data_IF_803967313679
#
_entry.id   IF_803967313679
#
_cell.length_a   1.000
_cell.length_b   1.000
_cell.length_c   1.000
_cell.angle_alpha   90.00
_cell.angle_beta   90.00
_cell.angle_gamma   90.00
#
_symmetry.space_group_name_H-M   'P 1'
#
loop_
_entity.id
_entity.type
_entity.pdbx_description
1 polymer ?
#
# COMPACT_ATOMS: atom_id res chain seq x y z
N UNK A 1 -53.78 -71.38 26.29
CA UNK A 1 -52.47 -70.84 26.52
C UNK A 1 -51.67 -70.20 25.94
N UNK A 2 -51.23 -68.86 25.36
CA UNK A 2 -50.74 -68.13 24.64
C UNK A 2 -51.01 -66.62 24.59
N UNK A 3 -51.81 -66.53 24.70
CA UNK A 3 -52.80 -65.04 24.96
C UNK A 3 -51.76 -64.34 26.05
N UNK A 4 -51.58 -64.84 27.79
CA UNK A 4 -50.66 -64.50 28.25
C UNK A 4 -49.05 -64.38 27.89
N UNK A 5 -48.95 -65.37 27.90
CA UNK A 5 -46.99 -65.24 27.39
C UNK A 5 -46.91 -64.37 26.15
N UNK A 6 -47.32 -64.15 25.07
CA UNK A 6 -47.71 -63.41 24.35
C UNK A 6 -47.86 -61.58 24.62
N UNK A 7 -48.88 -61.15 25.51
CA UNK A 7 -48.83 -59.81 26.37
C UNK A 7 -47.41 -59.51 27.06
N UNK A 8 -47.30 -60.81 27.82
CA UNK A 8 -45.69 -60.55 28.62
C UNK A 8 -44.45 -60.35 27.76
N UNK A 9 -44.36 -60.52 26.79
CA UNK A 9 -43.22 -60.61 25.78
C UNK A 9 -43.50 -59.19 25.53
N UNK A 10 -44.86 -58.72 24.72
CA UNK A 10 -45.06 -57.34 24.30
C UNK A 10 -44.36 -56.42 24.93
N UNK A 11 -45.19 -56.48 26.45
CA UNK A 11 -44.42 -56.02 27.63
C UNK A 11 -43.58 -55.34 27.88
N UNK A 12 -42.60 -56.56 27.64
CA UNK A 12 -40.98 -56.43 27.93
C UNK A 12 -40.78 -56.23 27.13
N UNK A 13 -41.06 -55.79 25.63
CA UNK A 13 -40.65 -55.38 24.17
C UNK A 13 -41.00 -53.53 24.50
N UNK A 14 -41.86 -53.06 25.52
CA UNK A 14 -42.06 -51.99 25.19
C UNK A 14 -41.69 -51.25 26.46
N UNK A 15 -40.80 -52.08 27.01
CA UNK A 15 -40.30 -51.55 28.61
C UNK A 15 -38.89 -51.32 28.05
N UNK A 16 -38.40 -52.26 27.12
CA UNK A 16 -37.09 -51.99 26.84
C UNK A 16 -37.13 -50.88 25.78
N UNK A 17 -37.85 -50.94 24.77
CA UNK A 17 -38.07 -49.78 24.12
C UNK A 17 -38.53 -48.29 24.36
N UNK A 18 -39.20 -48.44 25.96
CA UNK A 18 -39.51 -47.00 26.75
C UNK A 18 -37.76 -46.42 27.55
N UNK A 19 -37.38 -47.40 28.12
CA UNK A 19 -35.81 -47.19 28.01
C UNK A 19 -34.75 -47.11 27.19
N UNK A 20 -34.83 -47.39 26.19
CA UNK A 20 -34.21 -47.04 24.80
C UNK A 20 -33.91 -45.77 24.52
N UNK A 21 -35.48 -45.07 24.59
CA UNK A 21 -36.03 -43.66 23.99
C UNK A 21 -35.29 -42.76 25.22
N UNK A 22 -35.54 -43.22 26.52
CA UNK A 22 -35.41 -42.43 27.51
C UNK A 22 -33.63 -42.34 27.63
N UNK A 23 -32.79 -43.53 27.23
CA UNK A 23 -31.29 -43.49 27.20
C UNK A 23 -30.84 -42.35 26.06
N UNK A 24 -31.51 -42.61 24.80
CA UNK A 24 -31.79 -41.56 23.83
C UNK A 24 -31.76 -40.02 23.99
N UNK A 25 -32.92 -40.00 24.69
CA UNK A 25 -33.21 -38.54 25.05
C UNK A 25 -32.50 -37.67 25.73
N UNK A 26 -32.17 -38.32 26.98
CA UNK A 26 -30.69 -38.22 27.98
C UNK A 26 -29.38 -37.63 27.11
N UNK A 27 -29.12 -38.66 25.99
CA UNK A 27 -28.33 -38.36 25.20
C UNK A 27 -28.65 -36.88 24.43
N UNK A 28 -29.45 -36.65 23.72
CA UNK A 28 -29.57 -35.70 23.19
C UNK A 28 -29.65 -34.01 24.04
N UNK A 29 -30.28 -34.45 25.37
CA UNK A 29 -30.57 -33.25 26.28
C UNK A 29 -29.07 -33.09 26.64
N UNK A 30 -28.07 -34.02 26.78
CA UNK A 30 -26.58 -34.01 26.58
C UNK A 30 -25.69 -33.11 25.80
N UNK A 31 -25.90 -33.39 24.36
CA UNK A 31 -25.71 -33.02 23.25
C UNK A 31 -26.03 -31.54 22.88
N UNK A 32 -27.34 -30.92 23.73
CA UNK A 32 -28.11 -30.01 23.61
C UNK A 32 -27.21 -29.16 24.22
N UNK A 33 -27.14 -29.46 25.44
CA UNK A 33 -26.25 -28.85 26.21
C UNK A 33 -24.67 -28.62 26.18
N UNK A 34 -24.02 -29.59 25.29
CA UNK A 34 -22.64 -29.38 24.81
C UNK A 34 -22.71 -27.98 23.98
N UNK A 35 -23.84 -28.52 22.59
CA UNK A 35 -23.82 -27.29 21.66
C UNK A 35 -24.25 -26.24 22.47
N UNK A 36 -24.71 -26.05 23.34
CA UNK A 36 -25.36 -24.42 23.96
C UNK A 36 -23.39 -23.55 24.74
N UNK A 37 -23.26 -24.82 25.34
CA UNK A 37 -21.73 -24.58 25.89
C UNK A 37 -20.77 -24.06 24.77
N UNK A 38 -20.94 -24.55 23.60
CA UNK A 38 -19.43 -23.75 22.18
C UNK A 38 -20.11 -22.89 21.57
N UNK A 39 -21.92 -22.62 21.99
CA UNK A 39 -21.92 -21.26 21.20
C UNK A 39 -21.74 -20.59 21.90
N UNK A 40 -21.85 -20.17 23.70
CA UNK A 40 -21.56 -19.53 24.86
C UNK A 40 -20.16 -19.30 24.86
N UNK A 41 -19.07 -20.32 24.46
CA UNK A 41 -17.73 -19.92 24.37
C UNK A 41 -17.46 -19.32 23.37
N UNK A 42 -17.86 -19.45 21.77
CA UNK A 42 -17.67 -18.98 20.60
C UNK A 42 -17.98 -17.68 20.71
N UNK A 43 -19.42 -17.33 20.94
CA UNK A 43 -19.67 -15.76 21.49
C UNK A 43 -18.49 -14.71 22.38
N UNK A 44 -18.43 -15.49 23.67
CA UNK A 44 -17.10 -14.96 24.47
C UNK A 44 -15.82 -14.85 23.47
N UNK A 45 -15.12 -15.58 22.26
CA UNK A 45 -14.05 -15.49 22.68
C UNK A 45 -14.43 -14.46 21.03
N UNK A 46 -15.61 -14.37 19.73
CA UNK A 46 -15.43 -13.38 19.59
C UNK A 46 -15.17 -12.09 19.72
N UNK A 47 -16.13 -11.96 20.91
CA UNK A 47 -16.58 -10.78 21.60
C UNK A 47 -15.31 -9.96 22.17
N UNK A 48 -13.79 -11.10 23.21
CA UNK A 48 -12.77 -10.96 23.37
C UNK A 48 -12.03 -10.75 22.17
N UNK A 49 -12.23 -11.55 21.11
CA UNK A 49 -11.15 -11.17 19.86
C UNK A 49 -11.21 -9.88 19.06
N UNK A 50 -12.89 -9.29 19.11
CA UNK A 50 -13.46 -7.81 17.99
C UNK A 50 -12.12 -6.78 18.88
N UNK A 51 -11.92 -6.53 19.75
CA UNK A 51 -10.95 -5.23 19.57
C UNK A 51 -9.60 -5.49 18.87
N UNK A 52 -8.78 -6.54 19.45
CA UNK A 52 -7.69 -6.74 18.94
C UNK A 52 -7.53 -6.47 16.91
N UNK A 53 -9.03 -7.57 16.88
CA UNK A 53 -8.91 -7.77 15.40
C UNK A 53 -8.91 -5.77 14.90
N UNK A 54 -9.73 -4.77 15.65
CA UNK A 54 -10.10 -3.47 15.10
C UNK A 54 -8.73 -2.76 14.77
N UNK A 55 -7.91 -3.20 16.00
CA UNK A 55 -6.64 -2.52 16.61
C UNK A 55 -5.66 -2.86 15.74
N UNK A 56 -5.28 -4.40 15.12
CA UNK A 56 -4.49 -4.59 14.36
C UNK A 56 -5.01 -4.21 12.93
N UNK A 57 -6.09 -4.02 12.65
CA UNK A 57 -6.53 -3.39 11.18
C UNK A 57 -6.55 -2.25 11.23
N UNK A 58 -6.79 -1.17 12.01
CA UNK A 58 -6.30 0.46 12.20
C UNK A 58 -4.55 0.29 11.86
N UNK A 59 -3.70 -0.05 12.72
CA UNK A 59 -2.62 -0.18 12.77
C UNK A 59 -1.61 -0.48 11.05
N UNK A 60 -2.49 -1.88 10.97
CA UNK A 60 -1.70 -2.47 9.69
C UNK A 60 -2.65 -1.16 8.25
N UNK A 61 -3.45 -0.43 8.19
CA UNK A 61 -4.19 0.77 7.50
C UNK A 61 -3.01 1.74 7.71
N UNK A 62 -2.81 2.11 9.19
CA UNK A 62 -1.65 3.24 9.01
C UNK A 62 -0.68 3.06 8.45
N UNK A 63 0.30 1.23 8.80
CA UNK A 63 1.38 1.41 8.55
C UNK A 63 1.51 1.36 6.77
N UNK A 64 -0.04 0.93 6.37
CA UNK A 64 0.25 1.21 4.81
C UNK A 64 0.25 2.66 4.55
N UNK A 65 -0.40 3.43 5.04
CA UNK A 65 -0.15 4.70 4.64
C UNK A 65 1.19 5.49 4.40
N UNK A 66 1.71 5.78 6.20
CA UNK A 66 3.12 5.80 6.09
C UNK A 66 4.18 5.26 5.09
N UNK A 67 4.11 3.71 4.69
CA UNK A 67 4.38 3.35 3.27
C UNK A 67 4.21 4.02 2.14
N UNK A 68 3.03 4.34 1.84
CA UNK A 68 2.71 5.11 0.68
C UNK A 68 3.28 6.67 0.54
N UNK A 69 3.32 6.69 1.52
CA UNK A 69 3.37 8.67 1.68
C UNK A 69 5.38 8.53 2.29
N UNK A 70 5.91 7.77 2.88
CA UNK A 70 7.36 7.48 2.55
C UNK A 70 7.45 7.45 0.96
N UNK A 71 7.43 6.57 0.48
CA UNK A 71 7.72 6.27 -1.44
C UNK A 71 7.16 7.95 -1.64
N UNK A 72 6.20 8.10 -1.78
CA UNK A 72 5.88 9.48 -2.11
C UNK A 72 7.40 10.68 -2.19
N UNK A 73 7.57 10.53 -1.04
CA UNK A 73 9.10 11.21 -0.21
C UNK A 73 9.74 11.12 -0.83
N UNK A 74 10.65 9.92 -1.05
CA UNK A 74 11.54 9.68 -2.06
C UNK A 74 11.41 9.95 -2.98
N UNK A 75 10.46 9.82 -4.08
CA UNK A 75 10.80 9.91 -5.52
C UNK A 75 10.53 11.91 -5.67
N UNK A 76 10.08 12.38 -4.71
CA UNK A 76 10.42 13.82 -4.77
C UNK A 76 11.75 14.14 -4.24
N UNK A 77 12.84 13.35 -3.20
CA UNK A 77 13.82 13.53 -2.78
C UNK A 77 14.99 13.38 -4.63
N UNK A 78 14.30 12.52 -4.78
CA UNK A 78 15.26 11.83 -5.96
C UNK A 78 15.47 12.76 -7.03
N UNK A 79 13.98 13.69 -7.19
CA UNK A 79 13.97 14.53 -8.43
C UNK A 79 15.03 15.69 -7.77
N UNK A 80 14.97 16.15 -6.50
CA UNK A 80 15.62 17.39 -5.80
C UNK A 80 17.25 16.61 -6.28
N UNK A 81 17.31 15.91 -6.02
CA UNK A 81 18.88 15.30 -6.03
C UNK A 81 19.10 15.65 -7.86
N UNK A 82 18.20 15.01 -8.72
CA UNK A 82 18.40 15.56 -10.11
C UNK A 82 18.59 16.80 -10.51
N UNK A 83 18.03 17.53 -9.99
CA UNK A 83 17.89 18.31 -10.20
C UNK A 83 19.15 19.73 -9.58
N UNK A 84 19.69 18.68 -8.80
CA UNK A 84 21.04 19.50 -7.76
C UNK A 84 22.34 19.24 -9.31
N UNK A 85 22.08 17.76 -9.53
CA UNK A 85 22.75 17.38 -10.18
C UNK A 85 22.97 17.92 -11.53
N UNK A 86 21.90 18.59 -12.48
CA UNK A 86 21.86 19.27 -13.33
C UNK A 86 22.60 20.25 -13.45
N UNK A 87 22.16 21.14 -12.07
CA UNK A 87 23.03 22.34 -12.04
C UNK A 87 23.90 23.17 -11.94
N UNK A 88 24.76 21.96 -11.29
CA UNK A 88 26.26 21.58 -11.39
C UNK A 88 26.91 21.81 -12.75
N UNK A 89 26.00 20.65 -13.90
CA UNK A 89 26.35 20.90 -15.11
C UNK A 89 26.44 22.28 -15.60
N UNK A 90 25.18 22.70 -15.55
CA UNK A 90 24.37 24.00 -16.15
C UNK A 90 25.89 25.06 -15.98
N UNK A 91 25.80 25.38 -14.52
CA UNK A 91 27.07 26.44 -14.16
C UNK A 91 28.09 26.50 -14.88
N UNK A 92 28.81 25.20 -14.99
CA UNK A 92 29.80 24.89 -15.70
C UNK A 92 29.86 25.07 -16.96
N UNK A 93 29.30 25.33 -18.20
CA UNK A 93 28.89 25.60 -19.33
C UNK A 93 29.08 24.38 -20.38
N UNK A 94 29.09 24.55 -21.70
CA UNK A 94 29.00 23.95 -22.49
C UNK A 94 30.05 23.80 -22.93
N UNK A 95 31.28 23.83 -22.44
CA UNK A 95 32.61 24.39 -23.40
C UNK A 95 33.95 23.16 -23.04
N UNK A 96 33.45 22.11 -21.76
CA UNK A 96 34.50 21.36 -21.58
C UNK A 96 33.73 19.99 -21.94
N UNK A 97 32.09 19.80 -22.35
CA UNK A 97 31.18 18.54 -22.52
C UNK A 97 30.11 19.09 -23.06
N UNK A 98 29.67 19.33 -24.09
CA UNK A 98 28.66 19.79 -24.72
C UNK A 98 27.40 18.38 -24.56
N UNK A 99 27.88 17.01 -24.67
CA UNK A 99 27.02 15.85 -24.35
C UNK A 99 26.56 16.10 -23.11
N UNK A 100 27.05 16.11 -22.28
CA UNK A 100 26.83 15.98 -20.76
C UNK A 100 25.85 17.37 -20.45
N UNK A 101 26.05 18.61 -20.78
CA UNK A 101 25.40 19.80 -20.67
C UNK A 101 23.92 19.30 -21.59
N UNK A 102 24.25 19.24 -22.61
CA UNK A 102 22.59 18.82 -23.42
C UNK A 102 21.44 18.02 -22.53
N UNK A 103 22.20 16.69 -21.68
CA UNK A 103 21.92 15.78 -21.16
C UNK A 103 21.33 16.27 -20.01
N UNK A 104 22.18 17.18 -19.14
CA UNK A 104 21.56 17.85 -17.95
C UNK A 104 20.69 19.05 -18.43
N UNK A 105 20.64 19.24 -19.63
CA UNK A 105 19.36 20.29 -19.76
C UNK A 105 17.86 19.52 -20.29
N UNK A 106 18.38 17.91 -20.49
CA UNK A 106 17.10 17.39 -20.80
C UNK A 106 16.76 16.68 -19.41
N UNK A 107 17.37 16.41 -18.45
CA UNK A 107 16.85 15.76 -17.09
C UNK A 107 16.43 17.69 -16.76
N UNK A 108 16.63 18.69 -16.44
CA UNK A 108 15.79 19.75 -15.90
C UNK A 108 14.45 19.47 -16.64
N UNK A 109 14.22 19.70 -17.98
CA UNK A 109 13.00 19.77 -18.63
C UNK A 109 11.82 18.61 -18.27
N UNK A 110 12.79 17.03 -18.30
CA UNK A 110 12.23 16.10 -17.34
C UNK A 110 11.50 16.38 -15.66
N UNK A 111 12.29 17.30 -15.32
CA UNK A 111 11.95 17.67 -13.68
C UNK A 111 10.93 18.90 -13.73
N UNK A 112 10.93 19.44 -14.86
CA UNK A 112 9.44 20.57 -14.91
C UNK A 112 8.61 19.99 -15.48
N UNK A 113 8.64 19.21 -16.22
CA UNK A 113 7.45 18.08 -16.75
C UNK A 113 7.02 17.44 -15.64
N UNK A 114 7.58 16.60 -14.89
CA UNK A 114 7.15 16.04 -13.76
C UNK A 114 6.37 16.57 -12.52
N UNK A 115 7.25 18.02 -12.13
CA UNK A 115 6.00 18.24 -11.33
C UNK A 115 5.37 19.18 -11.79
N UNK A 116 5.24 19.86 -12.93
CA UNK A 116 4.35 20.74 -13.82
C UNK A 116 2.72 18.97 -13.90
N UNK A 117 3.27 18.50 -13.83
CA UNK A 117 2.18 17.79 -13.97
C UNK A 117 1.42 16.79 -12.75
N UNK A 118 2.59 17.26 -11.66
CA UNK A 118 2.41 16.97 -10.37
C UNK A 118 2.33 17.89 -9.04
N UNK A 119 1.07 18.77 -9.50
CA UNK A 119 0.36 20.04 -8.67
C UNK A 119 0.19 19.48 -7.61
N UNK A 120 0.03 18.70 -7.10
CA UNK A 120 -0.29 17.99 -5.58
C UNK A 120 0.53 18.51 -4.68
N UNK A 121 1.93 18.78 -5.11
CA UNK A 121 3.01 19.40 -4.10
C UNK A 121 3.29 21.13 -3.56
N UNK A 122 2.77 21.77 -2.41
CA UNK A 122 2.98 22.83 -2.19
C UNK A 122 4.77 23.46 -2.97
N UNK A 123 5.31 22.77 -2.28
CA UNK A 123 6.78 22.85 -2.69
C UNK A 123 7.43 22.75 -4.16
N UNK A 124 6.46 22.62 -5.14
CA UNK A 124 6.44 22.28 -6.26
C UNK A 124 6.95 23.95 -7.15
N UNK A 125 6.55 24.48 -6.61
CA UNK A 125 6.30 25.65 -7.57
C UNK A 125 7.90 26.19 -7.11
N UNK A 126 8.24 26.57 -6.10
CA UNK A 126 9.77 26.89 -5.45
C UNK A 126 11.05 26.07 -6.83
N UNK A 127 10.38 24.75 -6.65
CA UNK A 127 11.07 23.59 -7.65
C UNK A 127 11.33 24.17 -9.15
N UNK A 128 10.02 24.36 -9.51
CA UNK A 128 9.94 25.02 -11.04
C UNK A 128 10.20 26.03 -11.29
N UNK A 129 9.98 27.07 -10.25
CA UNK A 129 11.27 28.59 -10.73
C UNK A 129 12.07 28.71 -10.85
N UNK A 130 13.02 27.31 -9.87
CA UNK A 130 14.14 27.33 -9.79
C UNK A 130 15.42 26.58 -11.82
N UNK A 131 14.52 25.43 -11.26
CA UNK A 131 14.56 24.56 -12.70
C UNK A 131 14.10 25.76 -13.98
N UNK A 132 13.46 26.44 -14.46
CA UNK A 132 13.02 27.50 -15.40
C UNK A 132 14.20 28.39 -15.24
N UNK A 133 14.26 28.87 -14.15
CA UNK A 133 15.92 29.94 -14.08
C UNK A 133 16.85 29.11 -14.53
N UNK A 134 17.34 27.95 -14.30
CA UNK A 134 18.41 27.01 -14.42
C UNK A 134 18.15 26.57 -16.22
N UNK A 135 17.02 26.63 -17.22
CA UNK A 135 17.04 26.60 -18.23
C UNK A 135 17.15 28.01 -18.60
N UNK A 136 16.50 28.91 -18.67
CA UNK A 136 16.75 30.12 -18.86
C UNK A 136 18.89 30.66 -19.30
N UNK A 137 19.05 30.29 -18.13
CA UNK A 137 20.82 30.33 -17.95
C UNK A 137 21.42 29.49 -19.01
N UNK A 138 20.61 28.01 -19.05
CA UNK A 138 21.63 26.99 -19.71
C UNK A 138 21.59 27.64 -21.53
N UNK A 139 20.12 28.40 -21.69
CA UNK A 139 20.13 28.75 -23.30
C UNK A 139 21.09 30.12 -23.63
N UNK A 140 20.94 30.77 -21.97
CA UNK A 140 22.30 32.06 -22.70
C UNK A 140 23.39 31.45 -22.63
N UNK A 141 23.83 30.38 -22.11
CA UNK A 141 25.58 30.39 -21.93
C UNK A 141 25.72 29.55 -23.47
N UNK A 142 24.53 28.58 -23.78
CA UNK A 142 25.23 27.86 -25.14
C UNK A 142 24.81 29.09 -26.77
N UNK A 143 23.88 29.94 -26.49
CA UNK A 143 24.30 31.42 -27.58
C UNK A 143 25.28 31.83 -27.20
N UNK A 144 26.20 32.13 -25.96
CA UNK A 144 27.30 32.46 -25.84
C UNK A 144 28.53 32.09 -26.49
N UNK A 145 28.36 30.74 -26.00
CA UNK A 145 29.40 29.61 -26.82
C UNK A 145 29.36 29.61 -27.96
N UNK A 146 28.32 29.72 -28.94
CA UNK A 146 27.40 29.88 -30.34
C UNK A 146 28.30 30.74 -30.90
N UNK A 147 28.39 31.98 -30.42
CA UNK A 147 28.63 33.24 -30.62
C UNK A 147 30.35 33.63 -30.76
N UNK A 148 30.66 32.39 -29.81
CA UNK A 148 32.20 32.30 -29.51
C UNK A 148 32.85 31.69 -30.56
N UNK A 149 32.15 30.75 -31.33
CA UNK A 149 32.29 29.57 -32.10
C UNK A 149 32.22 30.56 -33.61
N UNK A 150 31.52 31.02 -33.81
CA UNK A 150 31.13 31.74 -34.87
C UNK A 150 32.37 33.07 -35.35
N UNK A 151 32.61 33.48 -34.53
CA UNK A 151 33.62 34.62 -34.26
C UNK A 151 34.92 34.07 -34.58
N UNK A 152 35.07 33.21 -33.53
CA UNK A 152 36.73 32.10 -34.12
C UNK A 152 36.61 31.83 -35.27
N UNK A 153 35.51 31.19 -36.41
CA UNK A 153 35.33 30.82 -37.39
C UNK A 153 34.88 31.93 -38.56
N UNK A 154 34.48 32.91 -38.18
CA UNK A 154 34.58 33.81 -39.36
C UNK A 154 35.99 35.08 -39.19
N UNK A 155 36.99 35.01 -38.12
CA UNK A 155 38.26 35.22 -38.32
C UNK A 155 39.31 34.95 -38.91
N UNK A 156 39.04 33.54 -39.88
CA UNK A 156 40.14 33.08 -40.42
C UNK A 156 39.47 32.79 -42.34
#
# INVERSE_FOLDING_TARGET
MGVPQTMEALRERADFIKESLQKSQIITDNMAAILGSFDHRLSALETAMRPTQIRTHSIRRAHENIDKTLKAAEVILSQFDLTRKAEAKILRGPHEDLESYLEAIDQLRSNVKFFSSNKSFKSSDGVLNHANQLLAKAISKLEEEFRQLLTNYSGT
#
